data_IF_523853128671
#
_entry.id   IF_523853128671
#
_cell.length_a   1.000
_cell.length_b   1.000
_cell.length_c   1.000
_cell.angle_alpha   90.00
_cell.angle_beta   90.00
_cell.angle_gamma   90.00
#
_symmetry.space_group_name_H-M   'P 1'
#
loop_
_entity.id
_entity.type
_entity.pdbx_description
1 polymer ?
#
# COMPACT_ATOMS: atom_id res chain seq x y z
N UNK A 1 2.13 0.59 4.84
CA UNK A 1 1.51 2.02 4.49
C UNK A 1 2.00 2.22 3.24
N UNK A 2 1.42 3.47 2.63
CA UNK A 2 1.82 3.18 1.42
C UNK A 2 2.50 4.39 0.86
N UNK A 3 2.82 4.35 0.08
CA UNK A 3 3.67 5.47 -1.19
C UNK A 3 2.84 5.84 -1.79
N UNK A 4 2.82 7.33 -1.81
CA UNK A 4 1.91 8.07 -2.84
C UNK A 4 2.89 8.34 -3.54
N UNK A 5 2.37 8.36 -5.25
CA UNK A 5 3.14 8.40 -6.09
C UNK A 5 2.10 8.92 -7.48
N UNK A 6 2.95 9.31 -8.53
CA UNK A 6 2.32 9.66 -10.15
C UNK A 6 0.44 10.55 -9.67
N UNK A 7 0.59 11.77 -8.36
CA UNK A 7 -0.23 13.04 -8.17
C UNK A 7 0.15 13.50 -9.00
N UNK A 8 -0.99 13.93 -9.97
CA UNK A 8 -0.90 14.76 -11.08
C UNK A 8 -1.33 16.20 -10.61
N UNK A 9 -2.05 15.82 -10.04
CA UNK A 9 -2.69 17.13 -9.44
C UNK A 9 -1.91 17.73 -7.79
N UNK A 10 -1.10 17.02 -7.29
CA UNK A 10 -0.75 17.63 -6.36
C UNK A 10 1.01 16.50 -6.15
N UNK A 11 1.55 16.95 -7.05
CA UNK A 11 3.37 16.47 -7.06
C UNK A 11 4.12 16.59 -6.06
N UNK A 12 3.91 17.22 -5.20
CA UNK A 12 4.37 17.53 -4.28
C UNK A 12 4.58 16.44 -2.95
N UNK A 13 3.01 15.94 -3.24
CA UNK A 13 3.01 14.67 -2.11
C UNK A 13 3.65 13.51 -2.50
N UNK A 14 4.38 13.28 -4.04
CA UNK A 14 4.87 12.27 -4.37
C UNK A 14 6.30 11.51 -3.77
N UNK A 15 6.14 10.43 -3.19
CA UNK A 15 7.03 10.09 -2.34
C UNK A 15 7.25 10.31 -0.86
N UNK A 16 5.82 10.60 -0.89
CA UNK A 16 5.54 10.78 0.98
C UNK A 16 4.55 9.51 0.96
N UNK A 17 5.06 9.03 2.36
CA UNK A 17 4.05 7.49 2.94
C UNK A 17 2.86 7.79 3.52
N UNK A 18 1.56 7.46 3.26
CA UNK A 18 0.82 8.13 3.64
C UNK A 18 -0.02 6.17 4.14
N UNK A 19 -1.00 6.35 5.60
CA UNK A 19 -1.52 5.50 5.58
C UNK A 19 -3.42 5.86 5.66
N UNK A 20 -3.44 3.81 5.11
CA UNK A 20 -4.50 3.91 4.85
C UNK A 20 -5.81 3.92 5.60
N UNK A 21 -6.87 5.21 5.73
CA UNK A 21 -8.15 5.47 6.64
C UNK A 21 -9.12 5.19 6.26
N UNK A 22 -9.21 4.94 4.86
CA UNK A 22 -10.59 4.23 4.18
C UNK A 22 -10.30 4.03 2.54
N UNK A 23 -11.50 3.22 2.15
CA UNK A 23 -11.42 3.43 0.93
C UNK A 23 -13.21 3.55 0.56
N UNK A 24 -13.34 4.75 -0.49
CA UNK A 24 -14.25 5.29 -1.23
C UNK A 24 -14.47 4.47 -2.53
N UNK A 25 -15.36 3.20 -2.95
CA UNK A 25 -15.68 3.09 -4.32
C UNK A 25 -14.19 3.27 -4.99
N UNK A 26 -13.87 3.70 -6.04
CA UNK A 26 -12.53 3.10 -6.84
C UNK A 26 -11.74 4.30 -5.93
N UNK A 27 -11.87 5.15 -4.95
CA UNK A 27 -10.94 5.79 -3.87
C UNK A 27 -9.85 5.11 -3.12
N UNK A 28 -9.32 5.23 -2.48
CA UNK A 28 -8.23 5.03 -1.48
C UNK A 28 -8.20 6.25 -0.43
N UNK A 29 -8.61 6.31 0.64
CA UNK A 29 -8.65 7.82 1.54
C UNK A 29 -7.22 7.41 2.23
N UNK A 30 -6.54 8.03 1.85
CA UNK A 30 -5.00 8.08 3.08
C UNK A 30 -4.81 9.12 3.89
N UNK A 31 -3.93 8.83 5.18
CA UNK A 31 -3.90 9.91 5.96
C UNK A 31 -2.18 9.76 5.75
N UNK A 32 -1.88 10.88 5.57
CA UNK A 32 -0.41 11.42 6.03
C UNK A 32 -0.08 12.41 6.89
N UNK A 33 0.95 13.23 7.44
CA UNK A 33 1.33 14.13 8.15
C UNK A 33 2.19 15.02 6.50
N UNK A 34 2.17 16.31 6.94
CA UNK A 34 2.97 17.58 6.21
C UNK A 34 2.58 18.69 6.58
N UNK A 35 3.88 19.22 6.47
CA UNK A 35 4.13 20.61 7.31
C UNK A 35 3.70 20.44 9.02
N UNK A 36 3.46 18.93 9.18
CA UNK A 36 3.11 19.50 11.01
C UNK A 36 1.70 18.92 11.29
N UNK A 37 0.87 18.85 10.05
CA UNK A 37 -0.33 18.93 10.04
C UNK A 37 -0.69 17.79 8.92
N UNK A 38 -1.63 16.84 9.95
CA UNK A 38 -2.36 15.64 8.84
C UNK A 38 -3.70 16.12 7.89
N UNK A 39 -2.78 15.55 7.02
CA UNK A 39 -4.12 15.75 5.58
C UNK A 39 -4.86 14.44 5.03
N UNK A 40 -5.64 14.60 5.01
CA UNK A 40 -6.39 13.18 4.20
C UNK A 40 -6.87 13.47 2.95
N UNK A 41 -6.15 12.22 1.82
CA UNK A 41 -6.03 12.28 0.52
C UNK A 41 -7.30 11.16 0.25
N UNK A 42 -7.71 11.57 -0.68
CA UNK A 42 -8.68 10.65 -1.39
C UNK A 42 -8.09 10.39 -3.26
N UNK A 43 -7.35 9.68 -3.11
CA UNK A 43 -5.94 8.78 -4.13
C UNK A 43 -6.56 7.86 -4.94
N UNK A 44 -6.46 7.89 -6.39
CA UNK A 44 -6.40 5.82 -6.53
C UNK A 44 -6.33 5.21 -6.26
N UNK A 45 -6.14 3.83 -6.61
CA UNK A 45 -5.20 2.79 -6.09
C UNK A 45 -4.03 2.74 -7.23
N UNK A 46 -4.04 3.37 -8.08
CA UNK A 46 -3.08 3.62 -9.16
C UNK A 46 -2.24 4.90 -9.09
N UNK A 47 -1.88 5.52 -8.19
CA UNK A 47 -1.46 6.17 -7.46
C UNK A 47 -0.89 5.92 -6.34
N UNK A 48 -1.04 5.15 -5.80
CA UNK A 48 -0.46 4.31 -4.44
C UNK A 48 0.36 2.87 -4.39
N UNK A 49 1.92 2.93 -4.41
CA UNK A 49 2.29 1.57 -4.68
C UNK A 49 2.53 1.32 -2.77
N UNK A 50 2.38 0.04 -2.39
CA UNK A 50 2.59 -0.39 -1.49
C UNK A 50 4.06 -0.86 -0.95
N UNK A 51 4.58 0.18 0.24
CA UNK A 51 5.66 0.17 0.80
C UNK A 51 6.13 -0.81 1.87
N UNK A 52 5.93 -2.39 1.71
CA UNK A 52 5.48 -2.92 2.52
C UNK A 52 5.75 -4.38 1.85
N UNK A 53 6.74 -5.24 1.94
CA UNK A 53 6.83 -6.40 1.31
C UNK A 53 5.93 -7.08 0.98
N UNK A 54 6.07 -7.52 0.09
CA UNK A 54 5.49 -8.46 -0.82
C UNK A 54 6.56 -9.63 -0.21
N UNK A 55 5.59 -10.48 1.08
CA UNK A 55 6.20 -11.95 1.91
C UNK A 55 4.64 -11.98 2.69
N UNK A 56 3.84 -12.56 1.52
CA UNK A 56 3.04 -13.69 1.73
C UNK A 56 2.43 -14.28 0.54
N UNK A 57 2.62 -14.40 -0.47
CA UNK A 57 2.80 -15.61 -1.20
C UNK A 57 3.54 -16.76 -0.45
N UNK A 58 2.59 -17.45 0.35
CA UNK A 58 3.50 -18.92 1.26
C UNK A 58 3.26 -20.23 0.17
N UNK A 59 4.03 -20.04 -0.96
CA UNK A 59 4.07 -21.53 -1.33
C UNK A 59 4.65 -22.57 0.24
N UNK A 60 3.63 -22.92 1.21
CA UNK A 60 3.93 -24.02 2.00
C UNK A 60 3.20 -25.21 1.08
N UNK A 61 4.19 -26.06 0.11
CA UNK A 61 3.90 -26.99 -0.34
C UNK A 61 4.20 -28.10 0.45
N UNK A 62 4.03 -28.34 1.69
CA UNK A 62 4.05 -29.79 2.06
C UNK A 62 5.11 -30.30 2.17
N UNK A 63 5.74 -30.80 3.44
CA UNK A 63 6.55 -32.00 3.53
C UNK A 63 5.53 -33.41 3.05
N UNK A 64 5.65 -33.91 1.96
CA UNK A 64 5.50 -35.31 2.17
C UNK A 64 6.69 -36.11 2.34
N UNK A 65 6.84 -37.19 3.44
CA UNK A 65 8.19 -37.67 3.62
C UNK A 65 7.96 -39.10 2.65
N UNK A 66 8.95 -39.83 2.31
CA UNK A 66 8.56 -40.83 1.08
C UNK A 66 7.95 -42.01 1.77
N UNK A 67 7.38 -42.50 1.36
CA UNK A 67 6.51 -44.30 1.78
C UNK A 67 7.72 -45.51 1.33
N UNK A 68 8.54 -45.42 2.35
CA UNK A 68 9.34 -46.66 2.01
C UNK A 68 8.32 -47.58 1.11
N UNK A 69 8.96 -48.55 0.14
CA UNK A 69 9.23 -50.22 -0.28
C UNK A 69 9.91 -50.35 -0.91
#
# INVERSE_FOLDING_TARGET
AVLISNLKGAPQFNGTVASVVGFRNDRVEVQLEADGAQKTLALKPENLSETGRKEDTGEFQTREEPPAE
#
